data_IF_188962271861
#
_entry.id   IF_188962271861
#
_cell.length_a   1.000
_cell.length_b   1.000
_cell.length_c   1.000
_cell.angle_alpha   90.00
_cell.angle_beta   90.00
_cell.angle_gamma   90.00
#
_symmetry.space_group_name_H-M   'P 1'
#
loop_
_entity.id
_entity.type
_entity.pdbx_description
1 polymer ?
#
# COMPACT_ATOMS: atom_id res chain seq x y z
N UNK A 1 15.88 -24.15 31.13
CA UNK A 1 16.89 -23.97 29.75
C UNK A 1 15.68 -23.17 28.51
N UNK A 2 16.00 -21.73 28.92
CA UNK A 2 15.72 -21.05 28.01
C UNK A 2 15.80 -20.67 26.43
N UNK A 3 15.53 -20.93 25.21
CA UNK A 3 15.82 -20.42 24.28
C UNK A 3 15.66 -19.39 24.56
N UNK A 4 16.74 -18.54 23.90
CA UNK A 4 16.83 -17.09 23.64
C UNK A 4 17.13 -17.17 22.00
N UNK A 5 15.40 -17.24 21.76
CA UNK A 5 15.58 -16.40 20.15
C UNK A 5 16.07 -15.25 20.12
N UNK A 6 17.61 -15.09 19.54
CA UNK A 6 17.84 -13.97 18.97
C UNK A 6 17.20 -13.92 17.76
N UNK A 7 16.34 -12.98 17.57
CA UNK A 7 15.94 -12.21 16.09
C UNK A 7 16.88 -11.09 15.78
N UNK A 8 17.52 -12.29 15.10
CA UNK A 8 18.71 -11.33 14.02
C UNK A 8 17.50 -10.27 13.83
N UNK A 9 18.14 -9.13 14.33
CA UNK A 9 17.14 -7.59 13.46
C UNK A 9 18.42 -7.44 12.42
N UNK A 10 17.19 -7.35 11.37
CA UNK A 10 18.40 -6.79 10.16
C UNK A 10 19.28 -5.74 10.31
N UNK A 11 21.06 -5.81 9.91
CA UNK A 11 22.19 -4.94 9.80
C UNK A 11 20.54 -3.01 9.43
N UNK A 12 21.09 -2.26 10.58
CA UNK A 12 20.63 -1.21 10.68
C UNK A 12 20.49 -0.71 9.13
N UNK A 13 21.52 -0.46 8.22
CA UNK A 13 21.63 0.35 7.02
C UNK A 13 20.62 -0.59 6.22
N UNK A 14 20.05 -2.25 5.93
CA UNK A 14 19.05 -2.88 5.18
C UNK A 14 17.55 -2.08 6.26
N UNK A 15 17.77 -1.87 7.54
CA UNK A 15 16.15 -1.81 7.45
C UNK A 15 15.68 -0.09 7.71
N UNK A 16 16.98 0.77 7.13
CA UNK A 16 16.98 2.50 6.48
C UNK A 16 16.44 2.02 5.31
N UNK A 17 17.09 1.27 4.10
CA UNK A 17 16.58 1.42 2.93
C UNK A 17 15.37 0.57 2.79
N UNK A 18 14.95 -0.43 3.71
CA UNK A 18 13.44 -1.15 3.54
C UNK A 18 12.96 -0.32 4.07
N UNK A 19 12.96 1.11 4.98
CA UNK A 19 12.21 2.04 5.54
C UNK A 19 12.01 3.27 4.06
N UNK A 20 12.68 3.04 3.09
CA UNK A 20 12.72 4.36 1.86
C UNK A 20 11.89 3.79 0.61
N UNK A 21 11.92 2.24 0.80
CA UNK A 21 11.34 1.90 -0.52
C UNK A 21 9.97 1.09 0.24
N UNK A 22 9.23 1.03 1.46
CA UNK A 22 7.92 1.32 1.78
C UNK A 22 7.61 3.07 1.91
N UNK A 23 8.13 3.95 2.00
CA UNK A 23 7.46 5.13 1.74
C UNK A 23 7.46 5.19 -0.02
N UNK A 24 8.31 4.85 -0.88
CA UNK A 24 8.57 4.73 -2.07
C UNK A 24 6.98 4.37 -2.58
N UNK A 25 6.72 3.57 -1.90
CA UNK A 25 5.70 2.44 -2.12
C UNK A 25 4.72 2.96 -2.06
N UNK A 26 4.18 3.57 -0.73
CA UNK A 26 3.36 4.27 -0.26
C UNK A 26 2.90 5.60 -1.26
N UNK A 27 4.13 6.54 -1.26
CA UNK A 27 3.41 7.67 -2.78
C UNK A 27 3.26 6.79 -3.96
N UNK A 28 4.14 5.85 -4.59
CA UNK A 28 3.72 5.55 -5.66
C UNK A 28 2.15 4.93 -5.88
N UNK A 29 1.90 4.06 -4.69
CA UNK A 29 0.54 3.60 -4.69
C UNK A 29 -0.38 4.88 -4.69
N UNK A 30 -0.36 6.49 -4.06
CA UNK A 30 -0.50 7.33 -3.80
C UNK A 30 -1.37 7.78 -5.10
N UNK A 31 -0.01 7.86 -5.76
CA UNK A 31 -0.68 8.33 -7.27
C UNK A 31 -1.08 7.77 -8.17
N UNK A 32 -1.00 6.68 -7.99
CA UNK A 32 -1.39 6.03 -9.05
C UNK A 32 -2.85 5.26 -8.42
N UNK A 33 -3.69 5.56 -7.66
CA UNK A 33 -4.59 4.82 -7.45
C UNK A 33 -5.85 6.51 -7.36
N UNK A 34 -4.90 7.90 -7.61
CA UNK A 34 -5.53 8.91 -8.34
C UNK A 34 -5.65 8.90 -9.32
N UNK A 35 -4.42 8.59 -10.49
CA UNK A 35 -4.65 8.29 -11.55
C UNK A 35 -5.87 7.32 -12.47
N UNK A 36 -5.74 6.08 -11.58
CA UNK A 36 -6.88 5.43 -12.03
C UNK A 36 -8.50 5.91 -11.50
N UNK A 37 -8.84 6.37 -11.02
CA UNK A 37 -9.55 7.00 -10.68
C UNK A 37 -10.51 8.24 -11.49
N UNK A 38 -9.12 9.30 -12.12
CA UNK A 38 -9.24 10.50 -12.70
C UNK A 38 -9.47 10.09 -14.08
N UNK A 39 -9.00 8.70 -14.54
CA UNK A 39 -9.10 7.67 -15.46
C UNK A 39 -10.58 7.47 -16.03
N UNK A 40 -11.15 6.92 -15.09
CA UNK A 40 -12.27 6.16 -14.92
C UNK A 40 -13.09 7.17 -14.66
N UNK A 41 -13.08 8.43 -14.20
CA UNK A 41 -14.21 9.75 -13.83
C UNK A 41 -14.41 10.61 -15.48
N UNK A 42 -13.00 10.82 -16.23
CA UNK A 42 -13.24 11.21 -17.48
C UNK A 42 -13.71 10.40 -18.39
N UNK A 43 -14.28 9.69 -18.45
CA UNK A 43 -15.03 8.30 -19.30
C UNK A 43 -16.50 8.23 -18.94
N UNK A 44 -17.60 8.03 -20.01
CA UNK A 44 -18.87 8.11 -19.69
C UNK A 44 -18.67 6.53 -20.30
N UNK A 45 -20.16 6.08 -19.67
CA UNK A 45 -20.30 4.50 -19.87
C UNK A 45 -19.33 3.63 -20.93
N UNK A 46 -18.33 2.88 -20.44
CA UNK A 46 -17.67 1.99 -21.29
C UNK A 46 -17.47 0.72 -21.25
N UNK A 47 -17.25 -0.38 -22.16
CA UNK A 47 -17.37 -1.25 -22.07
C UNK A 47 -15.75 -2.00 -21.14
N UNK A 48 -15.89 -2.77 -20.39
CA UNK A 48 -15.21 -3.08 -19.36
C UNK A 48 -13.57 -3.49 -20.00
N UNK A 49 -13.81 -4.29 -20.94
CA UNK A 49 -12.84 -4.37 -21.88
C UNK A 49 -11.64 -3.83 -21.89
N UNK A 50 -12.07 -2.32 -22.11
CA UNK A 50 -11.21 -0.73 -22.47
C UNK A 50 -10.58 -0.50 -21.46
N UNK A 51 -10.90 -0.33 -20.26
CA UNK A 51 -10.73 -0.21 -19.04
C UNK A 51 -10.15 -1.04 -17.92
N UNK A 52 -10.52 -2.65 -17.97
CA UNK A 52 -9.71 -2.86 -17.21
C UNK A 52 -8.44 -4.02 -17.38
N UNK A 53 -8.04 -3.70 -18.32
CA UNK A 53 -6.31 -3.60 -18.50
C UNK A 53 -5.59 -3.17 -17.43
N UNK A 54 -5.20 -1.80 -17.69
CA UNK A 54 -4.70 -0.85 -16.52
C UNK A 54 -4.54 -0.82 -15.75
N UNK A 55 -6.75 -1.06 -15.22
CA UNK A 55 -6.75 -1.07 -13.40
C UNK A 55 -6.53 -2.29 -13.03
N UNK A 56 -6.12 -3.24 -13.42
CA UNK A 56 -6.28 -4.63 -13.20
C UNK A 56 -4.63 -5.17 -13.03
N UNK A 57 -3.92 -4.34 -14.00
CA UNK A 57 -2.16 -4.72 -13.74
C UNK A 57 -1.57 -3.58 -12.68
N UNK A 58 -2.54 -2.80 -12.19
CA UNK A 58 -1.83 -1.83 -11.16
C UNK A 58 -2.47 -2.04 -10.32
N UNK A 59 -3.13 -2.80 -9.91
CA UNK A 59 -4.12 -3.17 -9.16
C UNK A 59 -3.17 -4.94 -8.52
N UNK A 60 -3.23 -5.53 -9.91
CA UNK A 60 -2.04 -6.80 -9.16
C UNK A 60 -0.45 -6.56 -8.91
N UNK A 61 -0.23 -5.51 -9.28
CA UNK A 61 1.26 -4.84 -8.79
C UNK A 61 0.91 -4.56 -7.53
N UNK A 62 0.03 -3.65 -6.88
CA UNK A 62 0.18 -3.03 -5.42
C UNK A 62 -0.14 -4.33 -4.48
N UNK A 63 -1.13 -5.61 -5.20
CA UNK A 63 -0.77 -6.66 -4.30
C UNK A 63 0.27 -6.82 -3.63
N UNK A 64 0.89 -7.57 -5.00
CA UNK A 64 2.38 -7.73 -4.99
C UNK A 64 3.15 -7.50 -4.14
N UNK A 65 3.68 -6.21 -4.19
CA UNK A 65 4.35 -5.04 -3.34
C UNK A 65 3.78 -5.11 -1.71
N UNK A 66 2.68 -5.05 -1.52
CA UNK A 66 1.79 -5.02 -0.66
C UNK A 66 2.24 -5.98 0.32
N UNK A 67 2.42 -7.23 -0.34
CA UNK A 67 2.55 -8.50 0.25
C UNK A 67 4.09 -8.37 0.44
N UNK A 68 4.53 -7.98 -0.24
CA UNK A 68 6.30 -7.99 -0.10
C UNK A 68 6.76 -6.96 1.49
N UNK A 69 5.87 -6.44 1.21
CA UNK A 69 6.36 -4.61 2.06
C UNK A 69 5.91 -4.95 4.05
N UNK A 70 4.90 -6.41 3.64
CA UNK A 70 4.00 -6.59 4.45
C UNK A 70 3.06 -5.97 5.15
N UNK A 71 1.72 -5.71 4.19
CA UNK A 71 0.96 -5.19 4.08
C UNK A 71 -0.20 -6.01 3.97
N UNK A 72 -0.88 -7.00 4.53
CA UNK A 72 -1.42 -8.06 4.09
C UNK A 72 -2.84 -7.36 4.01
N UNK A 73 -3.49 -6.64 4.88
CA UNK A 73 -4.74 -6.03 4.19
C UNK A 73 -5.00 -5.32 3.00
N UNK A 74 -3.92 -4.29 3.01
CA UNK A 74 -3.44 -4.04 1.63
C UNK A 74 -3.88 -4.38 0.30
N UNK A 75 -2.88 -5.80 0.85
CA UNK A 75 -2.82 -7.36 -0.64
C UNK A 75 -4.34 -7.66 -0.50
N UNK A 76 -5.32 -7.57 0.27
CA UNK A 76 -6.24 -8.17 0.53
C UNK A 76 -7.69 -7.47 -0.48
N UNK A 77 -7.54 -5.89 -0.25
CA UNK A 77 -7.82 -5.34 -0.67
C UNK A 77 -7.61 -5.22 -1.99
N UNK A 78 -6.48 -5.18 -2.58
CA UNK A 78 -6.06 -4.85 -4.24
C UNK A 78 -6.78 -6.45 -4.57
N UNK A 79 -6.34 -7.39 -4.15
CA UNK A 79 -7.07 -8.46 -4.99
C UNK A 79 -8.52 -8.40 -5.23
N UNK A 80 -9.61 -8.02 -3.75
CA UNK A 80 -11.01 -7.71 -4.15
C UNK A 80 -11.13 -6.83 -4.99
N UNK A 81 -10.26 -5.38 -5.22
CA UNK A 81 -10.55 -4.76 -6.23
C UNK A 81 -10.22 -5.51 -7.83
N UNK A 82 -9.33 -6.29 -8.00
CA UNK A 82 -8.71 -6.49 -9.09
C UNK A 82 -9.91 -8.11 -9.62
N UNK A 83 -10.59 -8.21 -8.31
CA UNK A 83 -11.81 -9.29 -8.71
C UNK A 83 -13.04 -8.62 -9.21
N UNK A 84 -13.46 -7.84 -8.20
CA UNK A 84 -14.70 -6.61 -8.76
C UNK A 84 -14.34 -6.28 -10.04
N UNK A 85 -12.99 -5.35 -11.04
CA UNK A 85 -13.23 -5.13 -12.16
C UNK A 85 -13.36 -5.92 -12.92
N UNK A 86 -12.43 -7.23 -12.37
CA UNK A 86 -12.77 -8.86 -13.57
C UNK A 86 -14.40 -9.03 -13.59
N UNK A 87 -15.27 -9.11 -12.94
CA UNK A 87 -16.27 -9.27 -12.85
C UNK A 87 -17.26 -8.12 -13.21
N UNK A 88 -16.86 -7.23 -13.64
CA UNK A 88 -17.89 -5.98 -14.44
C UNK A 88 -17.31 -5.75 -15.59
N UNK A 89 -18.39 -5.62 -16.22
CA UNK A 89 -19.13 -5.76 -17.57
C UNK A 89 -19.13 -4.04 -18.13
N UNK A 90 -19.81 -3.44 -17.36
CA UNK A 90 -19.41 -2.05 -17.72
C UNK A 90 -18.95 -0.71 -16.87
N UNK A 91 -17.65 -0.16 -16.51
CA UNK A 91 -17.24 0.90 -15.96
C UNK A 91 -18.87 2.23 -15.92
N UNK A 92 -19.33 2.29 -15.06
CA UNK A 92 -20.18 3.17 -14.87
C UNK A 92 -19.91 4.02 -13.51
N UNK A 93 -20.50 5.21 -13.13
CA UNK A 93 -20.22 5.87 -12.27
C UNK A 93 -20.33 5.15 -10.92
N UNK A 94 -21.50 4.33 -10.42
CA UNK A 94 -21.07 3.18 -9.69
C UNK A 94 -19.86 2.59 -9.18
N UNK A 95 -19.12 2.17 -10.02
CA UNK A 95 -18.14 0.65 -10.28
C UNK A 95 -16.84 2.32 -10.06
N UNK A 96 -17.09 3.36 -10.82
CA UNK A 96 -16.12 4.30 -10.31
C UNK A 96 -16.53 4.54 -8.27
N UNK A 97 -17.12 4.61 -7.86
CA UNK A 97 -17.64 4.91 -6.76
C UNK A 97 -17.02 4.18 -6.16
N UNK A 98 -17.32 2.52 -6.20
CA UNK A 98 -17.04 1.46 -5.28
C UNK A 98 -15.39 1.50 -5.29
N UNK A 99 -14.59 1.29 -6.62
CA UNK A 99 -13.33 2.05 -6.81
C UNK A 99 -12.91 2.43 -6.19
N UNK A 100 -12.94 3.71 -6.13
CA UNK A 100 -12.51 4.95 -5.14
C UNK A 100 -12.26 4.23 -3.64
N UNK A 101 -13.78 4.09 -3.17
CA UNK A 101 -13.64 3.81 -1.64
C UNK A 101 -13.02 2.67 -1.42
N UNK A 102 -12.50 1.80 -2.14
CA UNK A 102 -11.26 0.68 -2.19
C UNK A 102 -9.75 1.05 -2.20
N UNK A 103 -9.84 2.36 -2.99
CA UNK A 103 -8.55 2.85 -3.25
C UNK A 103 -8.59 3.91 -1.79
N UNK A 104 -9.29 4.35 -1.53
CA UNK A 104 -9.05 5.35 -0.18
C UNK A 104 -9.12 4.93 0.89
N UNK A 105 -9.20 3.73 1.56
CA UNK A 105 -9.42 2.40 2.18
C UNK A 105 -7.89 2.28 2.36
N UNK A 106 -6.94 1.90 1.23
CA UNK A 106 -5.68 1.76 1.10
C UNK A 106 -4.79 2.44 1.08
N UNK A 107 -5.28 3.43 0.85
CA UNK A 107 -4.60 5.65 1.18
C UNK A 107 -4.33 5.61 2.61
N UNK A 108 -5.60 5.05 3.50
CA UNK A 108 -5.83 5.28 4.63
C UNK A 108 -4.83 4.85 5.79
N UNK A 109 -5.23 3.06 5.17
CA UNK A 109 -3.67 2.15 5.63
C UNK A 109 -2.45 2.23 5.64
N UNK A 110 -2.08 2.93 4.77
CA UNK A 110 -0.75 3.46 4.49
C UNK A 110 -0.16 4.40 5.12
N UNK A 111 -1.06 5.49 5.26
CA UNK A 111 -0.52 6.58 6.40
C UNK A 111 -0.79 6.58 7.25
N UNK A 112 -1.34 5.48 7.92
CA UNK A 112 -1.54 5.14 9.03
C UNK A 112 -0.08 4.10 9.25
N UNK A 113 -0.06 3.27 8.51
CA UNK A 113 1.43 2.53 8.94
C UNK A 113 2.59 4.00 9.02
N UNK A 114 2.32 4.33 8.01
CA UNK A 114 3.65 5.72 8.27
C UNK A 114 4.01 6.35 9.27
N UNK A 115 2.61 6.52 9.63
CA UNK A 115 2.61 7.15 10.93
C UNK A 115 3.34 6.73 12.29
N UNK A 116 2.75 4.97 12.51
CA UNK A 116 3.44 4.79 13.38
C UNK A 116 5.29 4.18 13.49
N UNK A 117 5.63 4.41 11.59
CA UNK A 117 7.07 3.98 11.54
C UNK A 117 7.58 5.16 12.35
N UNK A 118 6.84 6.42 11.97
CA UNK A 118 8.00 7.49 12.61
C UNK A 118 7.97 7.75 13.78
N UNK A 119 6.74 7.44 14.66
CA UNK A 119 6.96 7.41 16.25
C UNK A 119 7.75 6.51 16.90
N UNK A 120 7.73 5.23 16.39
CA UNK A 120 8.81 4.10 16.17
C UNK A 120 9.96 4.43 16.24
N UNK A 121 10.56 5.25 14.90
CA UNK A 121 11.82 5.84 14.47
C UNK A 121 12.22 6.86 15.73
N UNK A 122 11.54 7.67 16.38
CA UNK A 122 11.51 8.80 17.08
C UNK A 122 11.64 8.03 18.71
N UNK A 123 10.92 7.00 18.73
CA UNK A 123 11.35 6.50 20.43
C UNK A 123 12.69 5.71 20.18
N UNK A 124 12.76 4.93 19.34
CA UNK A 124 14.49 4.77 19.16
C UNK A 124 15.57 5.56 19.33
N UNK A 125 15.15 6.60 18.84
CA UNK A 125 16.15 7.56 18.56
C UNK A 125 16.72 8.21 20.10
N UNK A 126 15.52 8.36 20.70
CA UNK A 126 15.54 8.93 22.25
C UNK A 126 16.27 7.97 22.91
N UNK A 127 16.15 6.76 23.05
CA UNK A 127 16.54 5.45 23.42
C UNK A 127 17.95 5.01 23.78
N UNK A 128 18.92 5.28 21.98
CA UNK A 128 19.80 5.30 21.58
C UNK A 128 20.94 6.58 22.32
N UNK A 129 19.97 8.01 22.31
CA UNK A 129 20.62 9.15 22.85
C UNK A 129 21.02 9.25 24.33
N UNK A 130 19.84 8.48 24.51
CA UNK A 130 19.84 8.66 26.16
C UNK A 130 20.66 7.36 27.04
N UNK A 131 21.64 6.47 26.19
CA UNK A 131 22.21 5.35 26.63
C UNK A 131 23.74 5.87 26.23
N UNK A 132 24.28 7.05 25.18
CA UNK A 132 25.75 7.60 25.11
C UNK A 132 26.02 8.73 25.89
N UNK A 133 25.38 9.07 27.04
CA UNK A 133 25.77 9.59 28.47
C UNK A 133 25.65 9.65 29.89
N UNK A 134 26.35 7.88 29.58
CA UNK A 134 26.32 7.39 31.13
C UNK A 134 27.63 6.74 30.59
#
# INVERSE_FOLDING_TARGET
MRVLIVTMSLPYELQQKLEVLRQEFAEVSHHRFSEIVDILSDCPERPSEEVSGLVRETLHDIKGQAGTFGYPLISEIAHVAETYVKTTRTVDERTVLHLSAMFDMMRSLLAEADSDGERASETYFESVSAVGHS
#
